data_IF_489350754521
#
_entry.id   IF_489350754521
#
_cell.length_a   1.000
_cell.length_b   1.000
_cell.length_c   1.000
_cell.angle_alpha   90.00
_cell.angle_beta   90.00
_cell.angle_gamma   90.00
#
_symmetry.space_group_name_H-M   'P 1'
#
loop_
_entity.id
_entity.type
_entity.pdbx_description
1 polymer ?
#
# COMPACT_ATOMS: atom_id res chain seq x y z
N UNK A 1 66.16 -72.03 20.37
CA UNK A 1 66.35 -70.58 19.85
C UNK A 1 64.30 -70.83 20.31
N UNK A 2 63.68 -70.22 21.14
CA UNK A 2 62.22 -70.62 21.32
C UNK A 2 61.42 -69.18 22.38
N UNK A 3 60.65 -68.76 22.00
CA UNK A 3 59.78 -67.45 21.71
C UNK A 3 59.40 -67.35 23.66
N UNK A 4 59.07 -66.01 23.69
CA UNK A 4 58.07 -65.75 24.83
C UNK A 4 57.87 -64.34 24.38
N UNK A 5 56.37 -63.65 24.08
CA UNK A 5 55.88 -62.94 24.21
C UNK A 5 55.12 -62.06 25.39
N UNK A 6 55.25 -60.97 25.39
CA UNK A 6 54.81 -60.05 26.26
C UNK A 6 54.32 -59.00 25.57
N UNK A 7 52.52 -59.19 25.84
CA UNK A 7 51.38 -58.11 25.64
C UNK A 7 51.73 -56.91 26.06
N UNK A 8 51.46 -55.65 25.74
CA UNK A 8 51.28 -54.42 26.49
C UNK A 8 50.06 -54.28 26.00
N UNK A 9 49.01 -54.35 26.87
CA UNK A 9 47.39 -53.45 27.17
C UNK A 9 47.26 -52.35 27.33
N UNK A 10 47.14 -51.47 26.25
CA UNK A 10 46.56 -49.90 25.72
C UNK A 10 45.06 -49.85 26.12
N UNK A 11 45.00 -49.13 27.31
CA UNK A 11 43.55 -48.61 27.65
C UNK A 11 43.32 -47.49 26.90
N UNK A 12 41.96 -47.76 26.04
CA UNK A 12 41.38 -47.03 24.99
C UNK A 12 40.33 -46.13 26.33
N UNK A 13 40.28 -45.01 27.23
CA UNK A 13 39.40 -44.32 27.39
C UNK A 13 38.44 -43.55 26.49
N UNK A 14 37.06 -44.48 26.18
CA UNK A 14 36.42 -43.83 25.68
C UNK A 14 35.73 -42.31 26.26
N UNK A 15 36.33 -41.37 26.36
CA UNK A 15 35.45 -40.22 27.04
C UNK A 15 33.46 -40.36 26.33
N UNK A 16 32.91 -40.25 27.13
CA UNK A 16 31.48 -40.50 26.91
C UNK A 16 30.91 -39.21 26.64
N UNK A 17 30.94 -38.41 25.34
CA UNK A 17 30.44 -36.91 25.09
C UNK A 17 29.07 -36.51 26.01
N UNK A 18 29.22 -35.49 27.05
CA UNK A 18 26.92 -36.12 27.92
C UNK A 18 26.65 -34.77 26.67
N UNK A 19 25.49 -35.10 27.36
CA UNK A 19 23.90 -34.43 26.26
C UNK A 19 24.16 -32.85 26.34
N UNK A 20 24.64 -32.66 27.61
CA UNK A 20 25.03 -30.72 27.37
C UNK A 20 26.19 -30.61 26.53
N UNK A 21 26.73 -31.17 26.10
CA UNK A 21 28.43 -30.52 25.07
C UNK A 21 27.38 -30.67 23.29
N UNK A 22 26.30 -31.61 23.20
CA UNK A 22 25.53 -31.71 22.11
C UNK A 22 24.64 -30.38 21.53
N UNK A 23 23.76 -30.33 23.17
CA UNK A 23 22.83 -29.06 23.20
C UNK A 23 23.75 -27.94 22.82
N UNK A 24 24.79 -27.52 23.40
CA UNK A 24 25.85 -25.83 23.13
C UNK A 24 26.04 -25.93 21.55
N UNK A 25 26.39 -27.30 21.08
CA UNK A 25 26.83 -27.04 19.36
C UNK A 25 25.64 -27.34 18.91
N UNK A 26 24.92 -27.15 18.93
CA UNK A 26 23.18 -27.13 18.32
C UNK A 26 22.41 -25.56 18.61
N UNK A 27 22.91 -24.87 19.65
CA UNK A 27 22.43 -23.92 19.82
C UNK A 27 23.19 -22.52 19.04
N UNK A 28 24.38 -22.72 18.51
CA UNK A 28 25.37 -21.71 17.91
C UNK A 28 25.02 -22.22 16.02
N UNK A 29 23.87 -23.57 16.13
CA UNK A 29 23.40 -23.36 14.47
C UNK A 29 22.42 -22.76 14.49
N UNK A 30 21.52 -21.80 15.25
CA UNK A 30 20.43 -21.08 14.32
C UNK A 30 21.17 -20.58 12.95
N UNK A 31 20.14 -20.56 11.91
CA UNK A 31 20.71 -20.50 10.89
C UNK A 31 20.13 -18.64 11.14
N UNK A 32 21.40 -17.79 10.83
CA UNK A 32 21.15 -16.43 10.74
C UNK A 32 19.62 -16.66 9.55
N UNK A 33 18.91 -15.68 9.98
CA UNK A 33 17.06 -15.66 8.96
C UNK A 33 18.22 -15.07 7.66
N UNK A 34 17.40 -16.25 6.56
CA UNK A 34 17.98 -15.19 4.91
C UNK A 34 17.18 -13.77 5.43
N UNK A 35 18.02 -12.58 5.05
CA UNK A 35 17.60 -11.39 4.61
C UNK A 35 16.44 -11.34 3.54
N UNK A 36 15.20 -11.30 4.53
CA UNK A 36 13.96 -11.79 3.81
C UNK A 36 14.22 -10.77 2.84
N UNK A 37 13.69 -11.18 1.46
CA UNK A 37 13.69 -10.65 0.21
C UNK A 37 12.45 -9.79 -0.22
N UNK A 38 11.45 -9.97 0.22
CA UNK A 38 10.18 -9.60 0.19
C UNK A 38 8.80 -9.28 1.59
N UNK A 39 8.40 -8.16 1.22
CA UNK A 39 7.37 -8.03 2.60
C UNK A 39 5.46 -8.47 2.15
N UNK A 40 4.72 -8.86 2.66
CA UNK A 40 3.79 -8.75 1.97
C UNK A 40 2.35 -7.54 1.96
N UNK A 41 2.80 -6.93 3.36
CA UNK A 41 2.23 -5.84 3.49
C UNK A 41 3.11 -4.67 4.14
N UNK A 42 2.44 -3.50 4.01
CA UNK A 42 3.14 -2.53 4.74
C UNK A 42 2.28 -1.01 5.30
N UNK A 43 2.37 -0.97 6.52
CA UNK A 43 1.32 -0.01 7.00
C UNK A 43 2.37 1.77 7.82
N UNK A 44 1.55 2.58 8.34
CA UNK A 44 1.65 3.11 9.03
C UNK A 44 1.04 3.56 10.65
N UNK A 45 1.56 3.95 11.51
CA UNK A 45 1.23 4.07 12.41
C UNK A 45 1.82 5.26 13.26
N UNK A 46 1.23 6.18 14.54
CA UNK A 46 2.02 7.10 15.11
C UNK A 46 3.74 6.69 15.52
N UNK A 47 3.97 5.81 15.01
CA UNK A 47 5.10 5.01 15.73
C UNK A 47 6.18 5.01 14.53
N UNK A 48 5.33 5.07 13.56
CA UNK A 48 6.56 5.39 12.31
C UNK A 48 5.54 4.29 11.03
N UNK A 49 6.82 4.17 9.74
CA UNK A 49 6.21 2.94 8.96
C UNK A 49 6.49 1.86 9.28
N UNK A 50 5.90 0.54 9.09
CA UNK A 50 5.96 -0.78 9.22
C UNK A 50 5.91 -1.59 7.98
N UNK A 51 6.59 -2.90 7.63
CA UNK A 51 6.05 -3.63 6.77
C UNK A 51 6.85 -5.60 7.43
N UNK A 52 5.69 -5.85 7.16
CA UNK A 52 5.65 -7.43 7.42
C UNK A 52 4.70 -8.65 6.48
N UNK A 53 4.78 -9.73 6.94
CA UNK A 53 4.38 -10.83 6.24
C UNK A 53 3.19 -11.47 6.88
N UNK A 54 2.38 -12.03 6.26
CA UNK A 54 1.28 -13.17 6.98
C UNK A 54 1.49 -13.80 7.37
N UNK A 55 1.33 -14.03 9.23
CA UNK A 55 2.13 -14.97 9.92
C UNK A 55 2.70 -14.08 10.97
N UNK A 56 3.43 -12.90 10.72
CA UNK A 56 4.32 -11.98 11.57
C UNK A 56 3.12 -11.95 12.96
N UNK A 57 3.69 -12.11 13.82
CA UNK A 57 3.45 -11.45 14.89
C UNK A 57 3.57 -9.76 15.24
N UNK A 58 4.53 -9.33 14.73
CA UNK A 58 5.11 -7.76 15.05
C UNK A 58 5.40 -7.21 13.72
N UNK A 59 5.13 -6.07 13.34
CA UNK A 59 5.88 -5.66 11.80
C UNK A 59 7.24 -5.13 12.28
N UNK A 60 8.20 -5.11 10.99
CA UNK A 60 9.27 -4.76 11.25
C UNK A 60 9.17 -3.13 11.13
N UNK A 61 9.34 -2.48 11.92
CA UNK A 61 10.05 -0.86 11.79
C UNK A 61 10.98 -0.50 11.07
N UNK A 62 10.20 0.25 10.18
CA UNK A 62 11.44 1.12 9.00
C UNK A 62 11.42 2.58 9.26
N UNK A 63 12.64 3.12 9.61
CA UNK A 63 12.98 4.14 10.38
C UNK A 63 12.91 5.41 9.11
N UNK A 64 11.70 5.50 8.81
CA UNK A 64 11.47 6.71 8.03
C UNK A 64 10.49 7.84 7.75
N UNK A 65 10.99 8.96 7.27
CA UNK A 65 9.87 10.14 7.42
C UNK A 65 8.99 10.48 6.25
N UNK A 66 7.86 9.14 6.67
CA UNK A 66 6.76 9.31 5.16
C UNK A 66 5.64 8.86 5.38
N UNK A 67 5.13 9.64 3.89
CA UNK A 67 3.44 9.45 3.62
C UNK A 67 3.06 8.69 2.64
N UNK A 68 1.90 8.91 2.43
CA UNK A 68 1.39 7.58 1.19
C UNK A 68 2.26 6.75 0.74
N UNK A 69 2.57 5.60 1.52
CA UNK A 69 3.62 4.57 1.54
C UNK A 69 2.96 3.30 0.74
N UNK A 70 3.44 3.06 -0.04
CA UNK A 70 3.01 1.91 -1.39
C UNK A 70 4.00 0.65 -1.40
N UNK A 71 3.76 -0.32 -0.92
CA UNK A 71 4.36 -1.41 -1.30
C UNK A 71 4.33 -1.77 -3.08
N UNK A 72 5.47 -2.14 -3.64
CA UNK A 72 5.97 -3.00 -4.84
C UNK A 72 5.03 -4.07 -4.83
N UNK A 73 4.50 -4.31 -6.04
CA UNK A 73 3.81 -6.09 -6.60
C UNK A 73 5.16 -7.05 -6.08
N UNK A 74 6.18 -6.68 -6.06
CA UNK A 74 6.91 -7.92 -5.89
C UNK A 74 7.69 -8.07 -4.45
N UNK A 75 6.76 -6.87 -3.53
CA UNK A 75 7.25 -6.71 -2.07
C UNK A 75 8.69 -6.42 -1.36
N UNK A 76 9.70 -5.71 -2.93
CA UNK A 76 10.70 -5.51 -2.19
C UNK A 76 11.16 -4.31 -2.44
N UNK A 77 10.77 -2.82 -2.97
CA UNK A 77 10.36 -1.93 -2.84
C UNK A 77 8.67 -1.52 -2.31
N UNK A 78 9.65 -0.40 -1.41
CA UNK A 78 8.75 0.73 -0.77
C UNK A 78 8.83 2.17 -1.60
N UNK A 79 7.56 2.52 -1.68
CA UNK A 79 7.46 4.27 -2.52
C UNK A 79 7.08 5.50 -1.74
N UNK A 80 7.34 6.40 -1.70
CA UNK A 80 6.51 7.06 -0.36
C UNK A 80 6.69 8.55 -0.74
N UNK A 81 5.54 9.59 -0.36
CA UNK A 81 6.08 10.76 -0.14
C UNK A 81 7.32 11.33 0.61
N UNK A 82 8.30 11.53 0.29
CA UNK A 82 9.57 12.23 1.68
C UNK A 82 8.84 13.45 1.74
N UNK A 83 8.84 14.34 3.08
CA UNK A 83 8.59 15.21 3.61
C UNK A 83 10.05 15.83 4.28
N UNK A 84 11.25 15.09 4.12
CA UNK A 84 12.24 14.87 5.28
C UNK A 84 13.48 15.92 5.10
N UNK A 85 13.32 17.02 3.75
CA UNK A 85 14.44 17.85 3.62
C UNK A 85 13.83 19.28 4.39
N UNK A 86 14.91 20.35 4.65
CA UNK A 86 14.68 21.54 5.35
C UNK A 86 13.38 22.20 4.86
N UNK A 87 12.98 22.26 3.64
CA UNK A 87 12.37 23.18 2.36
C UNK A 87 11.12 22.87 2.95
N UNK A 88 10.88 21.25 3.23
CA UNK A 88 9.30 20.82 3.68
C UNK A 88 8.54 20.28 2.13
N UNK A 89 9.26 20.70 0.71
CA UNK A 89 8.66 20.50 -0.12
C UNK A 89 8.61 18.58 -0.35
N UNK A 90 7.14 18.17 -0.60
CA UNK A 90 6.96 16.87 -0.94
C UNK A 90 7.87 16.38 -2.05
N UNK A 91 8.54 15.48 -2.02
CA UNK A 91 9.24 14.53 -3.09
C UNK A 91 9.01 12.82 -3.43
N UNK A 92 9.40 12.39 -4.22
CA UNK A 92 8.65 10.75 -4.25
C UNK A 92 10.46 10.63 -4.08
N UNK A 93 9.83 9.26 -2.82
CA UNK A 93 10.73 8.57 -2.24
C UNK A 93 11.00 7.21 -2.51
N UNK A 94 11.99 6.53 -2.89
CA UNK A 94 11.91 4.96 -2.91
C UNK A 94 13.20 4.60 -2.03
N UNK A 95 12.78 3.32 -1.27
CA UNK A 95 13.38 2.51 -0.59
C UNK A 95 13.16 0.72 -0.91
N UNK A 96 14.71 0.26 -1.41
CA UNK A 96 15.07 -0.68 -1.58
C UNK A 96 14.84 -1.48 -0.05
N UNK A 97 13.95 -2.54 0.08
CA UNK A 97 13.42 -3.16 1.74
C UNK A 97 14.52 -4.30 1.87
N UNK A 98 15.49 -4.68 0.87
CA UNK A 98 16.56 -5.76 0.95
C UNK A 98 17.61 -5.14 1.45
N UNK A 99 18.23 -3.98 0.74
CA UNK A 99 19.40 -3.02 1.01
C UNK A 99 19.37 -2.06 2.00
N UNK A 100 17.91 -1.94 2.59
CA UNK A 100 17.48 -0.80 3.10
C UNK A 100 17.63 0.63 2.35
N UNK A 101 18.31 0.86 1.50
CA UNK A 101 19.12 1.99 0.69
C UNK A 101 17.60 2.80 0.15
N UNK A 102 17.45 4.22 0.58
CA UNK A 102 17.21 5.14 0.13
C UNK A 102 17.55 5.48 -0.89
N UNK A 103 16.19 6.18 -1.65
CA UNK A 103 16.68 7.02 -3.09
C UNK A 103 15.49 8.27 -3.71
N UNK A 104 15.79 9.22 -3.66
CA UNK A 104 14.72 10.61 -4.10
C UNK A 104 14.95 10.31 -5.60
N UNK A 105 13.93 10.57 -5.98
CA UNK A 105 13.37 10.60 -7.87
C UNK A 105 13.69 12.29 -8.25
N UNK A 106 14.37 12.30 -8.99
CA UNK A 106 14.58 13.91 -9.33
C UNK A 106 13.44 14.28 -10.27
N UNK A 107 12.10 14.63 -10.36
CA UNK A 107 10.86 14.42 -10.42
C UNK A 107 10.48 15.77 -11.35
N UNK A 108 11.79 16.69 -11.30
CA UNK A 108 11.14 17.91 -12.02
C UNK A 108 9.63 18.53 -11.90
N UNK A 109 9.75 18.44 -10.35
CA UNK A 109 8.24 19.12 -9.95
C UNK A 109 8.44 19.70 -8.60
N UNK A 110 8.08 21.04 -8.29
CA UNK A 110 8.25 21.66 -6.68
C UNK A 110 7.48 21.15 -5.92
N UNK A 111 6.26 20.47 -5.77
CA UNK A 111 5.93 19.49 -4.87
C UNK A 111 4.95 18.20 -5.49
N UNK A 112 5.55 16.89 -5.27
CA UNK A 112 5.03 15.70 -5.73
C UNK A 112 4.55 14.59 -4.46
N UNK A 113 3.59 13.90 -4.93
CA UNK A 113 3.23 12.76 -3.64
C UNK A 113 2.41 11.76 -3.82
N UNK A 114 2.01 11.11 -3.34
CA UNK A 114 1.00 10.46 -3.51
C UNK A 114 1.36 8.64 -4.27
N UNK A 115 2.83 8.47 -4.59
CA UNK A 115 3.20 7.70 -5.62
C UNK A 115 2.12 6.23 -5.41
N UNK A 116 1.96 5.66 -6.86
CA UNK A 116 1.41 4.52 -6.55
C UNK A 116 1.98 3.40 -7.64
N UNK A 117 2.63 2.25 -7.77
CA UNK A 117 2.96 1.38 -8.16
C UNK A 117 1.95 0.84 -9.38
N UNK A 118 2.28 0.65 -10.46
CA UNK A 118 1.78 -0.68 -11.62
C UNK A 118 1.80 -1.68 -11.07
N UNK A 119 0.73 -2.72 -11.46
CA UNK A 119 0.77 -3.75 -11.26
C UNK A 119 1.85 -4.69 -11.56
N UNK A 120 2.18 -4.28 -12.77
CA UNK A 120 3.38 -5.04 -13.35
C UNK A 120 4.97 -4.54 -12.84
N UNK A 121 5.00 -3.84 -11.99
CA UNK A 121 6.12 -2.89 -10.80
C UNK A 121 7.10 -2.60 -11.60
N UNK A 122 7.09 -2.04 -13.05
CA UNK A 122 7.77 -1.53 -14.00
C UNK A 122 7.42 0.29 -13.44
N UNK A 123 6.25 0.86 -13.29
CA UNK A 123 6.38 2.14 -13.43
C UNK A 123 5.41 2.54 -12.20
N UNK A 124 5.92 3.91 -11.04
CA UNK A 124 5.54 4.96 -10.32
C UNK A 124 4.47 5.76 -10.95
N UNK A 125 3.06 6.27 -10.37
CA UNK A 125 2.92 7.08 -10.69
C UNK A 125 2.37 7.83 -9.98
N UNK A 126 2.24 9.12 -9.62
CA UNK A 126 1.77 10.20 -9.09
C UNK A 126 1.44 11.80 -9.19
N UNK A 127 1.17 12.53 -8.31
CA UNK A 127 0.74 13.90 -8.05
C UNK A 127 1.88 14.36 -8.29
N UNK A 128 1.98 15.40 -9.24
CA UNK A 128 2.96 16.68 -9.33
C UNK A 128 2.21 18.04 -9.55
N UNK A 129 2.75 18.67 -9.16
CA UNK A 129 2.15 20.18 -9.17
C UNK A 129 3.24 21.07 -10.13
N UNK A 130 2.66 21.64 -11.09
CA UNK A 130 3.05 22.61 -11.73
C UNK A 130 2.40 23.62 -12.49
N UNK A 131 3.29 24.72 -11.76
CA UNK A 131 2.22 25.90 -11.38
C UNK A 131 1.34 25.58 -10.27
N UNK A 132 0.56 26.65 -10.73
CA UNK A 132 -1.08 26.57 -9.68
C UNK A 132 -1.62 24.92 -10.33
N UNK A 133 -1.45 23.95 -11.11
CA UNK A 133 -2.17 23.29 -11.63
C UNK A 133 -1.75 21.24 -11.10
N UNK A 134 -2.52 20.83 -10.57
CA UNK A 134 -2.34 19.49 -10.46
C UNK A 134 -2.19 18.37 -11.67
N UNK A 135 -1.12 17.77 -12.00
CA UNK A 135 -0.61 16.91 -12.98
C UNK A 135 -0.31 15.26 -12.70
N UNK A 136 -0.99 14.02 -13.42
CA UNK A 136 -0.01 13.46 -12.76
C UNK A 136 0.93 13.04 -13.60
N UNK A 137 2.28 12.59 -13.68
CA UNK A 137 3.15 11.95 -13.89
C UNK A 137 3.22 10.28 -13.67
N UNK A 138 4.16 9.76 -14.27
CA UNK A 138 4.55 8.13 -14.19
C UNK A 138 5.91 8.06 -14.32
N UNK A 139 6.88 7.69 -13.85
CA UNK A 139 8.59 7.09 -13.88
C UNK A 139 8.43 5.59 -14.02
N UNK A 140 9.85 5.21 -14.61
CA UNK A 140 10.36 3.70 -14.87
C UNK A 140 10.74 3.61 -13.44
N UNK A 141 10.32 2.29 -13.01
CA UNK A 141 11.13 2.09 -11.57
C UNK A 141 12.90 2.22 -11.30
N UNK A 142 13.54 2.40 -12.46
CA UNK A 142 14.74 2.78 -12.66
C UNK A 142 15.40 4.26 -12.06
N UNK A 143 14.15 5.13 -12.74
CA UNK A 143 14.34 6.57 -12.11
C UNK A 143 15.15 7.04 -13.61
N UNK A 144 15.13 6.12 -14.53
CA UNK A 144 15.90 6.45 -15.94
C UNK A 144 15.03 7.64 -16.57
N UNK A 145 13.71 7.37 -17.12
CA UNK A 145 13.06 8.17 -18.06
C UNK A 145 11.46 8.16 -17.53
N UNK A 146 11.71 9.53 -17.22
CA UNK A 146 10.52 10.78 -16.73
C UNK A 146 9.41 10.71 -18.38
N UNK A 147 8.18 9.98 -18.23
CA UNK A 147 8.03 10.40 -19.97
C UNK A 147 6.70 9.97 -20.34
N UNK A 148 5.78 10.83 -18.80
CA UNK A 148 4.53 11.28 -19.80
C UNK A 148 3.70 12.38 -18.44
N UNK A 149 3.05 13.20 -19.00
CA UNK A 149 2.33 14.22 -18.27
C UNK A 149 1.19 14.47 -18.57
N UNK A 150 0.19 13.77 -17.92
CA UNK A 150 -1.25 13.88 -17.93
C UNK A 150 -1.79 15.41 -17.42
N UNK A 151 -1.76 16.36 -18.56
CA UNK A 151 -2.51 17.30 -18.10
C UNK A 151 -4.06 17.70 -18.88
N UNK A 152 -4.56 17.99 -17.70
CA UNK A 152 -6.22 18.53 -18.25
C UNK A 152 -6.14 19.98 -18.31
N UNK A 153 -6.13 20.17 -19.47
CA UNK A 153 -6.64 21.83 -20.08
C UNK A 153 -7.83 22.19 -19.64
N UNK A 154 -8.93 20.80 -20.12
CA UNK A 154 -10.32 21.29 -19.33
C UNK A 154 -10.51 21.39 -17.89
N UNK A 155 -9.64 20.67 -16.90
CA UNK A 155 -9.54 20.64 -15.44
C UNK A 155 -9.29 21.71 -14.80
N UNK A 156 -9.76 22.42 -14.13
CA UNK A 156 -9.73 23.84 -13.46
C UNK A 156 -8.63 23.60 -12.64
N UNK A 157 -8.54 22.78 -11.48
CA UNK A 157 -7.24 22.70 -10.66
C UNK A 157 -6.24 21.25 -11.25
N UNK A 158 -6.42 20.18 -11.99
CA UNK A 158 -6.32 19.80 -12.85
C UNK A 158 -6.77 17.94 -12.36
N UNK A 159 -5.82 16.56 -12.53
CA UNK A 159 -6.28 15.78 -11.69
C UNK A 159 -5.61 15.30 -10.63
N UNK A 160 -6.23 14.39 -10.14
CA UNK A 160 -5.65 13.90 -8.70
C UNK A 160 -5.73 12.35 -8.58
N UNK A 161 -5.03 12.11 -7.28
CA UNK A 161 -5.09 10.58 -6.80
C UNK A 161 -5.03 9.43 -7.60
N UNK A 162 -3.97 9.37 -8.17
CA UNK A 162 -4.06 8.18 -9.58
C UNK A 162 -3.70 6.95 -8.69
N UNK A 163 -4.00 5.73 -9.88
CA UNK A 163 -4.16 4.65 -9.40
C UNK A 163 -4.28 3.67 -10.91
N UNK A 164 -3.62 2.38 -11.09
CA UNK A 164 -3.38 1.73 -12.35
C UNK A 164 -4.32 0.94 -12.87
N UNK A 165 -4.71 0.90 -13.79
CA UNK A 165 -5.61 -0.23 -14.39
C UNK A 165 -4.88 -1.58 -14.22
N UNK A 166 -6.25 -2.54 -14.19
CA UNK A 166 -4.92 -4.00 -13.51
C UNK A 166 -4.39 -4.43 -14.39
N UNK A 167 -4.12 -4.36 -16.17
CA UNK A 167 -3.20 -4.57 -17.34
C UNK A 167 -2.07 -3.65 -17.23
N UNK A 168 -1.86 -3.05 -16.43
CA UNK A 168 -0.18 -1.89 -16.21
C UNK A 168 -0.32 -0.75 -17.89
N UNK A 169 -1.57 -1.06 -18.48
CA UNK A 169 -1.59 -0.04 -19.67
C UNK A 169 -2.38 1.39 -19.56
N UNK A 170 -3.13 1.93 -18.17
CA UNK A 170 -3.47 3.00 -18.27
C UNK A 170 -3.32 3.14 -16.66
N UNK A 171 -3.64 4.72 -16.64
CA UNK A 171 -4.04 5.23 -15.79
C UNK A 171 -5.53 5.94 -15.08
N UNK A 172 -5.90 5.52 -13.86
CA UNK A 172 -7.26 6.21 -13.65
C UNK A 172 -6.92 7.45 -12.69
N UNK A 173 -7.89 8.43 -13.02
CA UNK A 173 -7.30 9.74 -11.96
C UNK A 173 -8.83 10.28 -12.26
N UNK A 174 -8.97 10.92 -11.37
CA UNK A 174 -10.38 12.14 -11.41
C UNK A 174 -9.79 13.75 -11.23
N UNK A 175 -11.01 14.63 -11.58
CA UNK A 175 -11.11 15.48 -11.18
C UNK A 175 -12.04 16.59 -10.55
N UNK A 176 -12.38 15.82 -9.57
CA UNK A 176 -13.42 15.62 -8.27
C UNK A 176 -14.87 15.76 -8.77
N UNK A 177 -15.13 15.69 -10.16
CA UNK A 177 -16.09 16.05 -10.90
C UNK A 177 -16.29 14.40 -12.19
N UNK A 178 -15.49 14.02 -12.40
CA UNK A 178 -15.13 13.09 -13.16
C UNK A 178 -14.02 11.86 -13.16
N UNK A 179 -14.16 10.61 -13.35
CA UNK A 179 -13.16 9.76 -13.23
C UNK A 179 -13.10 8.99 -14.50
N UNK A 180 -11.60 9.10 -15.05
CA UNK A 180 -11.04 9.31 -16.39
C UNK A 180 -9.69 8.22 -16.03
N UNK A 181 -10.09 6.93 -17.38
CA UNK A 181 -8.93 6.58 -17.47
C UNK A 181 -8.56 6.64 -18.80
N UNK A 182 -7.01 7.28 -18.60
CA UNK A 182 -6.19 7.55 -19.82
C UNK A 182 -5.26 6.05 -19.83
N UNK A 183 -5.05 6.01 -21.29
CA UNK A 183 -3.85 5.18 -21.80
C UNK A 183 -2.45 5.95 -21.40
N UNK A 184 -1.31 5.21 -21.60
CA UNK A 184 0.36 5.99 -21.50
C UNK A 184 0.47 7.07 -22.44
N UNK A 185 -0.27 7.28 -23.53
CA UNK A 185 -0.19 8.37 -24.07
C UNK A 185 -0.88 9.57 -24.22
N UNK A 186 -2.01 9.61 -22.74
CA UNK A 186 -2.36 10.45 -22.55
C UNK A 186 -3.85 10.99 -23.27
N UNK A 187 -4.03 9.74 -24.27
CA UNK A 187 -5.60 9.62 -24.70
C UNK A 187 -6.56 9.42 -23.53
N UNK A 188 -7.75 9.83 -23.42
CA UNK A 188 -8.86 9.82 -22.60
C UNK A 188 -9.28 8.53 -22.93
N UNK A 189 -9.33 7.24 -22.49
CA UNK A 189 -10.51 5.98 -22.86
C UNK A 189 -11.58 5.94 -22.53
N UNK A 190 -11.96 6.38 -21.09
CA UNK A 190 -13.01 6.70 -20.75
C UNK A 190 -13.20 7.75 -19.62
N UNK A 191 -14.51 8.12 -19.59
CA UNK A 191 -14.60 9.09 -18.69
C UNK A 191 -15.67 8.63 -17.83
N UNK A 192 -16.22 8.97 -16.55
CA UNK A 192 -17.42 8.83 -15.96
C UNK A 192 -17.62 9.96 -14.56
N UNK A 193 -18.79 10.65 -15.48
CA UNK A 193 -19.07 11.70 -14.49
C UNK A 193 -19.54 11.03 -13.13
N UNK A 194 -18.94 12.02 -12.10
CA UNK A 194 -19.67 11.18 -10.33
C UNK A 194 -20.96 11.64 -10.51
N UNK A 195 -21.67 12.59 -10.93
CA UNK A 195 -23.37 12.59 -11.29
C UNK A 195 -23.83 11.01 -11.72
N UNK A 196 -22.94 10.28 -12.43
CA UNK A 196 -23.55 9.34 -12.70
C UNK A 196 -23.43 8.19 -11.87
N UNK A 197 -22.32 8.40 -10.99
CA UNK A 197 -22.48 7.45 -9.84
C UNK A 197 -23.67 7.60 -8.70
N UNK A 198 -23.42 8.77 -8.42
CA UNK A 198 -24.36 8.92 -7.18
C UNK A 198 -24.22 10.59 -7.60
N UNK A 199 -25.40 11.54 -7.63
CA UNK A 199 -25.46 13.01 -7.49
C UNK A 199 -25.54 13.43 -6.06
N UNK A 200 -25.61 13.09 -4.91
CA UNK A 200 -25.33 13.25 -3.75
C UNK A 200 -23.94 13.05 -3.12
N UNK A 201 -23.24 12.33 -3.40
CA UNK A 201 -21.67 12.17 -3.13
C UNK A 201 -20.29 13.55 -3.24
N UNK A 202 -20.29 13.66 -2.21
CA UNK A 202 -18.74 14.24 -2.41
C UNK A 202 -17.62 13.56 -2.36
N UNK A 203 -16.95 13.87 -3.09
CA UNK A 203 -15.27 13.57 -3.82
C UNK A 203 -14.60 14.63 -4.21
N UNK A 204 -13.35 14.64 -2.45
CA UNK A 204 -12.35 15.37 -2.60
C UNK A 204 -10.96 14.93 -3.34
N UNK A 205 -10.00 15.66 -3.57
CA UNK A 205 -9.05 15.08 -4.33
C UNK A 205 -8.10 13.87 -3.35
N UNK A 206 -8.21 13.64 -2.40
CA UNK A 206 -7.58 12.66 -1.91
C UNK A 206 -7.92 10.97 -2.33
N UNK A 207 -9.31 11.20 -3.04
CA UNK A 207 -10.25 9.79 -2.75
C UNK A 207 -9.37 9.57 -4.04
N UNK A 208 -9.31 8.03 -4.11
CA UNK A 208 -8.85 6.87 -5.30
C UNK A 208 -9.79 6.19 -5.44
N UNK A 209 -9.66 6.22 -7.23
CA UNK A 209 -10.41 5.38 -7.58
C UNK A 209 -9.74 4.26 -7.65
N UNK A 210 -10.12 2.63 -7.35
CA UNK A 210 -9.37 1.46 -8.10
C UNK A 210 -10.16 0.24 -8.73
N UNK A 211 -9.54 0.19 -9.94
CA UNK A 211 -10.24 -1.30 -10.83
C UNK A 211 -10.45 -2.47 -10.42
N UNK A 212 -10.99 -3.48 -9.92
CA UNK A 212 -11.24 -4.79 -9.27
C UNK A 212 -10.10 -5.12 -11.26
N UNK A 213 -9.56 -6.76 -11.23
CA UNK A 213 -8.78 -7.58 -11.78
C UNK A 213 -9.74 -7.05 -13.44
N UNK A 214 -10.66 -7.90 -13.59
CA UNK A 214 -11.47 -8.04 -14.51
C UNK A 214 -11.99 -6.53 -14.94
N UNK A 215 -11.59 -5.43 -14.39
CA UNK A 215 -11.95 -3.91 -15.33
C UNK A 215 -13.59 -3.74 -15.04
N UNK A 216 -14.36 -4.44 -14.62
CA UNK A 216 -15.77 -4.25 -13.91
C UNK A 216 -16.60 -3.81 -13.20
N UNK A 217 -15.70 -3.49 -11.94
CA UNK A 217 -16.12 -3.09 -10.68
C UNK A 217 -14.79 -1.84 -10.62
N UNK A 218 -15.56 -0.24 -9.69
CA UNK A 218 -14.75 0.45 -9.09
C UNK A 218 -14.71 0.58 -7.88
N UNK A 219 -14.02 0.62 -6.75
CA UNK A 219 -13.76 0.57 -5.51
C UNK A 219 -13.22 1.52 -5.08
N UNK A 220 -13.76 2.62 -4.24
CA UNK A 220 -13.45 3.63 -4.03
C UNK A 220 -14.05 4.38 -2.49
N UNK A 221 -13.67 5.15 -2.05
CA UNK A 221 -14.15 5.76 -0.65
C UNK A 221 -15.14 7.05 -0.86
N UNK A 222 -15.99 7.96 -0.60
CA UNK A 222 -16.24 9.35 -0.79
C UNK A 222 -16.99 9.65 0.27
N UNK A 223 -17.20 11.14 0.18
CA UNK A 223 -18.25 12.11 1.47
C UNK A 223 -19.54 11.48 1.11
N UNK A 224 -20.66 10.60 1.92
CA UNK A 224 -21.90 10.67 1.78
C UNK A 224 -22.36 12.13 2.84
N UNK A 225 -23.10 12.72 2.13
CA UNK A 225 -24.12 13.76 2.45
C UNK A 225 -25.37 13.40 3.26
N UNK A 226 -25.67 12.28 3.19
CA UNK A 226 -26.27 11.69 4.20
C UNK A 226 -26.67 11.68 5.95
N UNK A 227 -25.08 11.54 5.79
CA UNK A 227 -24.88 10.76 7.26
C UNK A 227 -23.97 12.46 8.07
N UNK A 228 -24.20 13.59 7.44
CA UNK A 228 -24.18 14.41 7.90
C UNK A 228 -25.16 15.23 8.87
N UNK A 229 -26.34 14.81 9.18
CA UNK A 229 -27.16 14.66 10.49
C UNK A 229 -26.78 14.06 11.51
N UNK A 230 -24.97 13.77 11.64
CA UNK A 230 -24.57 13.25 12.58
C UNK A 230 -23.72 14.58 13.73
N UNK A 231 -23.93 16.16 13.46
CA UNK A 231 -23.26 17.10 13.69
C UNK A 231 -22.50 17.64 13.87
N UNK A 232 -21.21 16.06 13.39
CA UNK A 232 -19.86 16.57 14.17
C UNK A 232 -19.43 17.97 13.04
N UNK A 233 -18.55 18.30 13.67
CA UNK A 233 -17.38 19.76 13.45
C UNK A 233 -16.40 18.93 12.50
N UNK A 234 -16.30 18.00 12.27
CA UNK A 234 -15.13 17.45 11.64
C UNK A 234 -15.80 16.86 9.62
N UNK A 235 -16.92 17.45 9.43
CA UNK A 235 -17.24 17.49 7.93
C UNK A 235 -18.32 15.98 8.13
N UNK A 236 -18.38 15.65 6.48
CA UNK A 236 -19.26 14.15 6.49
C UNK A 236 -18.42 13.27 6.44
N UNK A 237 -18.59 11.61 6.98
CA UNK A 237 -18.00 10.87 7.07
C UNK A 237 -17.41 9.94 5.79
N UNK A 238 -16.25 9.95 5.21
CA UNK A 238 -15.98 9.15 4.32
C UNK A 238 -16.83 7.39 4.07
N UNK A 239 -16.89 6.79 3.33
CA UNK A 239 -17.54 5.74 3.24
C UNK A 239 -17.14 5.27 2.17
N UNK A 240 -16.79 3.16 2.41
CA UNK A 240 -16.44 2.67 1.42
C UNK A 240 -17.09 2.11 0.47
N UNK A 241 -17.48 2.32 -0.88
CA UNK A 241 -18.29 2.06 -2.29
C UNK A 241 -17.51 1.32 -2.87
N UNK A 242 -18.41 0.09 -3.42
CA UNK A 242 -18.06 -0.62 -5.09
C UNK A 242 -19.32 0.13 -5.77
N UNK A 243 -18.76 0.36 -7.04
CA UNK A 243 -19.91 0.75 -8.29
C UNK A 243 -19.66 -0.37 -9.55
N UNK A 244 -20.56 -1.15 -9.33
CA UNK A 244 -20.92 -2.07 -10.76
C UNK A 244 -20.58 -1.43 -12.06
N UNK A 245 -19.88 -1.37 -12.98
CA UNK A 245 -19.84 -0.92 -14.09
C UNK A 245 -20.75 -0.82 -15.14
N UNK A 246 -20.89 -2.26 -15.64
CA UNK A 246 -21.82 -2.56 -16.19
C UNK A 246 -23.77 -2.60 -15.65
N UNK A 247 -24.06 -2.65 -14.56
CA UNK A 247 -25.28 -2.79 -13.97
C UNK A 247 -25.32 -1.09 -13.67
N UNK A 248 -24.41 -0.04 -13.59
CA UNK A 248 -24.22 0.59 -12.85
C UNK A 248 -24.87 0.77 -11.51
N UNK A 249 -24.61 -0.22 -10.54
CA UNK A 249 -25.24 -0.34 -9.29
C UNK A 249 -24.17 0.05 -8.20
N UNK A 250 -24.59 1.45 -7.35
CA UNK A 250 -23.35 1.18 -6.10
C UNK A 250 -24.39 0.89 -5.03
N UNK A 251 -22.47 0.50 -4.42
CA UNK A 251 -23.14 -0.84 -2.90
C UNK A 251 -22.19 -0.34 -2.04
N UNK A 252 -22.71 0.26 -0.43
CA UNK A 252 -21.57 0.60 0.14
C UNK A 252 -21.28 -0.75 0.88
N UNK A 253 -20.22 -1.09 1.45
CA UNK A 253 -19.09 -1.62 1.73
C UNK A 253 -19.09 -2.16 3.45
N UNK A 254 -18.81 -0.78 3.63
CA UNK A 254 -18.95 -0.74 5.24
C UNK A 254 -20.22 -0.67 5.61
N UNK A 255 -20.17 -1.30 7.13
CA UNK A 255 -21.93 -1.57 7.64
C UNK A 255 -22.39 0.37 8.51
N UNK A 256 -23.31 0.53 8.92
CA UNK A 256 -23.59 1.93 9.40
C UNK A 256 -22.47 1.85 10.57
N UNK A 257 -22.59 2.97 10.89
CA UNK A 257 -21.67 3.36 12.09
C UNK A 257 -20.13 2.90 11.81
N UNK A 258 -19.73 3.04 10.65
CA UNK A 258 -17.92 2.88 10.25
C UNK A 258 -17.89 3.89 9.44
N UNK A 259 -16.38 4.50 9.77
CA UNK A 259 -15.99 5.28 8.44
C UNK A 259 -14.95 4.70 8.36
N UNK A 260 -14.48 4.36 6.66
CA UNK A 260 -13.67 3.99 6.36
C UNK A 260 -13.40 4.27 4.89
N UNK A 261 -12.14 4.56 4.72
CA UNK A 261 -11.36 5.60 3.42
C UNK A 261 -9.64 4.64 3.15
N UNK A 262 -9.74 5.35 2.25
CA UNK A 262 -7.86 4.88 1.42
C UNK A 262 -8.16 3.34 1.11
N UNK A 263 -9.04 2.97 0.10
CA UNK A 263 -9.16 1.35 -0.11
C UNK A 263 -7.78 1.08 -1.10
N UNK A 264 -7.46 -0.53 -0.79
CA UNK A 264 -6.19 -1.08 -1.25
C UNK A 264 -7.12 -2.34 -1.66
N UNK A 265 -6.69 -2.91 -3.09
CA UNK A 265 -7.44 -4.35 -3.40
C UNK A 265 -6.52 -5.00 -3.57
N UNK A 266 -6.92 -6.46 -3.12
CA UNK A 266 -5.99 -7.82 -3.13
C UNK A 266 -6.67 -8.50 -4.17
N UNK A 267 -6.68 -9.22 -4.99
CA UNK A 267 -7.68 -10.29 -5.38
C UNK A 267 -8.82 -9.55 -5.37
N UNK A 268 -9.90 -9.93 -4.68
CA UNK A 268 -11.46 -9.81 -4.66
C UNK A 268 -11.58 -9.67 -3.27
N UNK A 269 -10.38 -9.11 -2.35
CA UNK A 269 -10.29 -8.02 -0.88
C UNK A 269 -10.21 -6.86 -1.22
N UNK A 270 -11.29 -5.96 -0.71
CA UNK A 270 -10.73 -5.06 -0.42
C UNK A 270 -10.25 -4.31 1.10
N UNK A 271 -9.21 -4.05 1.50
CA UNK A 271 -8.99 -3.70 2.45
C UNK A 271 -9.22 -1.87 2.88
N UNK A 272 -9.17 -1.73 4.05
CA UNK A 272 -9.83 -0.18 4.05
C UNK A 272 -9.43 0.54 5.75
N UNK A 273 -9.14 1.65 5.52
CA UNK A 273 -8.27 2.67 6.47
C UNK A 273 -9.80 3.29 7.83
N UNK A 274 -9.66 2.98 8.62
CA UNK A 274 -11.36 3.26 9.18
C UNK A 274 -11.41 2.92 10.98
N UNK A 275 -12.59 3.50 11.45
CA UNK A 275 -12.58 3.24 12.81
C UNK A 275 -14.48 2.50 12.89
N UNK A 276 -14.86 2.74 14.18
CA UNK A 276 -16.24 2.57 14.20
C UNK A 276 -16.80 3.76 14.71
N UNK A 277 -17.37 4.71 14.66
CA UNK A 277 -18.22 6.05 15.37
C UNK A 277 -18.74 5.72 16.61
N UNK A 278 -18.20 5.01 17.78
CA UNK A 278 -18.95 4.31 19.04
C UNK A 278 -19.49 5.23 20.06
N UNK A 279 -19.30 6.84 19.53
CA UNK A 279 -19.64 8.18 20.61
C UNK A 279 -18.20 8.64 21.68
N UNK A 280 -17.20 7.12 22.16
CA UNK A 280 -15.83 7.70 22.28
C UNK A 280 -15.02 7.41 21.26
N UNK A 281 -14.10 8.82 21.68
CA UNK A 281 -12.83 8.77 21.16
C UNK A 281 -12.23 7.62 20.78
N UNK A 282 -12.81 6.50 19.16
CA UNK A 282 -11.51 5.53 19.30
C UNK A 282 -10.46 6.43 18.91
N UNK A 283 -9.37 6.11 19.51
CA UNK A 283 -8.11 7.12 19.45
C UNK A 283 -7.29 6.51 18.01
N UNK A 284 -7.99 5.77 17.22
CA UNK A 284 -6.35 4.60 16.22
C UNK A 284 -7.24 4.25 15.52
N UNK A 285 -7.00 4.62 14.30
CA UNK A 285 -7.39 3.81 12.86
C UNK A 285 -7.03 2.09 12.86
N UNK A 286 -8.45 1.52 12.73
CA UNK A 286 -7.73 -0.27 12.20
C UNK A 286 -7.85 -0.16 10.31
N UNK A 287 -7.13 -1.41 10.35
CA UNK A 287 -7.69 -1.73 8.78
C UNK A 287 -8.57 -2.78 8.79
N UNK A 288 -9.52 -2.33 7.80
CA UNK A 288 -10.78 -3.42 7.53
C UNK A 288 -10.61 -4.35 6.77
N UNK A 289 -11.14 -5.60 6.21
CA UNK A 289 -11.23 -6.09 5.17
C UNK A 289 -12.44 -6.79 4.88
N UNK A 290 -12.71 -6.62 3.58
CA UNK A 290 -14.42 -7.26 3.27
C UNK A 290 -14.43 -7.64 1.60
N UNK A 291 -15.22 -8.18 1.05
CA UNK A 291 -15.06 -9.20 0.30
C UNK A 291 -15.69 -7.74 -0.78
N UNK A 292 -14.91 -7.68 -2.25
CA UNK A 292 -15.51 -6.92 -3.21
C UNK A 292 -17.41 -7.30 -3.78
N UNK A 293 -17.76 -8.20 -3.55
CA UNK A 293 -19.42 -8.29 -3.58
C UNK A 293 -20.15 -7.92 -2.05
N UNK A 294 -19.31 -7.69 -1.22
CA UNK A 294 -20.03 -7.50 -0.36
C UNK A 294 -19.70 -8.91 0.86
N UNK A 295 -19.65 -8.53 1.84
CA UNK A 295 -19.92 -9.26 3.34
C UNK A 295 -18.76 -9.73 3.71
N UNK A 296 -18.55 -10.69 4.66
CA UNK A 296 -17.21 -10.50 5.94
C UNK A 296 -16.57 -9.76 6.26
N UNK A 297 -17.14 -8.33 6.22
CA UNK A 297 -16.43 -6.97 6.86
C UNK A 297 -16.02 -7.32 8.39
N UNK A 298 -14.84 -7.40 8.71
CA UNK A 298 -13.74 -7.88 9.69
C UNK A 298 -12.59 -6.74 10.02
N UNK A 299 -11.95 -6.31 10.93
CA UNK A 299 -11.09 -6.20 11.12
C UNK A 299 -9.91 -6.88 10.49
N UNK A 300 -8.81 -6.45 9.78
CA UNK A 300 -7.68 -6.90 9.59
C UNK A 300 -6.49 -6.94 10.03
N UNK A 301 -6.21 -5.35 10.28
CA UNK A 301 -5.32 -5.19 10.89
C UNK A 301 -5.73 -4.20 12.49
N UNK A 302 -5.47 -4.47 13.36
CA UNK A 302 -5.09 -3.28 14.87
C UNK A 302 -4.32 -1.83 14.89
N UNK A 303 -4.78 -0.76 14.94
CA UNK A 303 -3.53 0.38 15.18
C UNK A 303 -2.80 0.78 13.97
N UNK A 304 -3.50 0.18 12.72
CA UNK A 304 -2.80 0.69 11.47
C UNK A 304 -3.71 1.70 10.54
N UNK A 305 -2.97 2.60 10.23
CA UNK A 305 -3.71 3.34 8.96
C UNK A 305 -2.52 3.52 7.55
N UNK A 306 -3.30 3.82 6.42
CA UNK A 306 -2.32 4.07 5.17
C UNK A 306 -1.83 2.66 4.77
N UNK A 307 -2.64 1.78 4.69
CA UNK A 307 -1.95 0.12 4.14
C UNK A 307 -1.54 -0.12 2.78
N UNK A 308 -0.80 -0.78 2.66
CA UNK A 308 -0.62 -1.02 0.96
C UNK A 308 -0.09 -2.65 0.94
N UNK A 309 -0.31 -3.47 0.30
CA UNK A 309 0.09 -4.51 0.30
C UNK A 309 0.69 -5.25 -1.68
N UNK A 310 1.44 -6.31 -1.02
CA UNK A 310 2.26 -6.51 -2.42
C UNK A 310 1.19 -7.28 -3.41
N UNK A 311 1.21 -7.14 -4.49
CA UNK A 311 0.11 -8.11 -5.98
C UNK A 311 0.41 -8.77 -6.24
N UNK A 312 1.94 -9.34 -6.23
CA UNK A 312 2.00 -10.61 -7.25
C UNK A 312 2.44 -11.86 -5.77
N UNK A 313 2.35 -12.68 -6.12
CA UNK A 313 2.79 -14.06 -5.20
C UNK A 313 4.31 -14.07 -4.90
#
# INVERSE_FOLDING_TARGET
MRRAYFFLFLFLFAQCKTSADKQAQDADNVPVPKPRRAYDYCYANKSGVFVFNAGDRIGQQIKLKATNIQLSPDGTWLAYTDYSQPDHERRIGLMDLTSQKTTLLDTACINCYGPVWSPDGRYLAYNAMKGTKWLIKYVDRDNTHADFVMSGDSAQLGYFSPSWTPDSKGIIVQDMSSVYIFDLKGNVLRQIPIADIDTTMGVGSSERFLLNAKGDKLVFDGESSADTASGSEDGPPSHLYVYDLPSKKLTRMDPAGYECGQPVLKGDTVFCSGFRRTGRAERFSNIYSVDIDGGHFRVAFKNCQGFSCRTKP
#
